data_IF_549588070232
#
_entry.id   IF_549588070232
#
_cell.length_a   1.000
_cell.length_b   1.000
_cell.length_c   1.000
_cell.angle_alpha   90.00
_cell.angle_beta   90.00
_cell.angle_gamma   90.00
#
_symmetry.space_group_name_H-M   'P 1'
#
loop_
_entity.id
_entity.type
_entity.pdbx_description
1 polymer ?
#
# COMPACT_ATOMS: atom_id res chain seq x y z
N UNK A 1 4.87 22.52 -23.97
CA UNK A 1 3.67 21.53 -23.36
C UNK A 1 3.44 21.60 -21.49
N UNK A 2 2.46 22.25 -21.23
CA UNK A 2 1.79 22.48 -19.93
C UNK A 2 1.59 21.25 -19.64
N UNK A 3 2.57 20.03 -18.68
CA UNK A 3 2.09 19.06 -17.85
C UNK A 3 1.17 19.85 -16.58
N UNK A 4 0.17 19.86 -17.09
CA UNK A 4 -0.20 20.31 -15.89
C UNK A 4 -0.28 19.20 -14.80
N UNK A 5 0.34 19.10 -13.63
CA UNK A 5 0.55 18.46 -12.69
C UNK A 5 -0.83 18.13 -11.46
N UNK A 6 -1.79 17.26 -12.05
CA UNK A 6 -3.22 16.89 -11.32
C UNK A 6 -2.46 16.38 -10.39
N UNK A 7 -3.08 16.60 -9.18
CA UNK A 7 -2.96 16.13 -7.91
C UNK A 7 -3.99 14.85 -7.60
N UNK A 8 -3.15 13.81 -7.37
CA UNK A 8 -3.78 12.26 -8.05
C UNK A 8 -4.82 12.09 -6.67
N UNK A 9 -5.89 11.39 -6.65
CA UNK A 9 -6.90 11.20 -5.75
C UNK A 9 -6.10 10.30 -4.58
N UNK A 10 -6.77 10.17 -3.72
CA UNK A 10 -6.29 9.84 -2.53
C UNK A 10 -6.19 7.90 -2.81
N UNK A 11 -6.96 7.17 -3.27
CA UNK A 11 -6.73 5.88 -3.66
C UNK A 11 -5.79 5.68 -4.95
N UNK A 12 -5.46 6.28 -5.72
CA UNK A 12 -4.03 6.46 -6.64
C UNK A 12 -2.64 6.92 -5.74
N UNK A 13 -3.15 7.70 -4.75
CA UNK A 13 -1.74 8.10 -3.89
C UNK A 13 -1.57 6.93 -2.74
N UNK A 14 -2.49 6.35 -2.05
CA UNK A 14 -1.89 5.21 -1.49
C UNK A 14 -1.32 4.05 -2.05
N UNK A 15 -2.03 3.84 -3.87
CA UNK A 15 -1.41 3.08 -4.14
C UNK A 15 -0.31 3.07 -4.58
N UNK A 16 0.43 4.17 -5.27
CA UNK A 16 1.59 4.75 -4.97
C UNK A 16 2.61 3.79 -4.31
N UNK A 17 1.98 4.46 -3.14
CA UNK A 17 2.67 4.26 -1.61
C UNK A 17 2.78 2.69 -1.28
N UNK A 18 1.98 1.98 -1.89
CA UNK A 18 1.77 0.34 -2.17
C UNK A 18 2.85 -0.30 -2.53
N UNK A 19 2.89 0.22 -4.06
CA UNK A 19 3.91 0.31 -4.96
C UNK A 19 5.65 0.17 -4.75
N UNK A 20 5.47 1.93 -3.80
CA UNK A 20 6.97 1.97 -3.30
C UNK A 20 7.73 0.84 -2.52
N UNK A 21 6.72 0.86 -1.50
CA UNK A 21 7.11 -0.18 -0.43
C UNK A 21 7.44 -1.29 -0.93
N UNK A 22 6.67 -2.01 -1.85
CA UNK A 22 6.94 -3.20 -2.77
C UNK A 22 8.31 -3.37 -3.94
N UNK A 23 8.80 -1.98 -4.09
CA UNK A 23 10.21 -1.43 -4.64
C UNK A 23 11.59 -1.76 -3.62
N UNK A 24 11.28 -1.99 -2.22
CA UNK A 24 12.25 -1.61 -1.30
C UNK A 24 12.07 -2.70 -0.36
N UNK A 25 11.12 -3.78 -1.06
CA UNK A 25 11.23 -5.11 -0.53
C UNK A 25 12.58 -5.78 -1.31
N UNK A 26 13.26 -6.76 -0.08
CA UNK A 26 14.21 -7.84 -0.61
C UNK A 26 13.90 -8.93 -1.09
N UNK A 27 12.87 -9.35 -1.08
CA UNK A 27 11.82 -10.84 -1.41
C UNK A 27 11.98 -10.91 -3.03
N UNK A 28 13.18 -11.84 -3.44
CA UNK A 28 13.14 -11.89 -4.43
C UNK A 28 12.08 -12.35 -5.51
N UNK A 29 11.21 -13.05 -4.86
CA UNK A 29 9.97 -13.94 -5.62
C UNK A 29 9.11 -13.27 -5.42
N UNK A 30 8.32 -12.52 -4.81
CA UNK A 30 7.28 -12.07 -4.13
C UNK A 30 7.73 -10.49 -4.08
N UNK A 31 7.62 -9.56 -4.65
CA UNK A 31 7.17 -7.82 -4.35
C UNK A 31 6.07 -7.35 -4.16
N UNK A 32 5.57 -7.73 -3.04
CA UNK A 32 4.17 -7.30 -2.50
C UNK A 32 4.54 -6.14 -1.47
N UNK A 33 3.48 -4.79 -1.79
CA UNK A 33 3.70 -3.92 -0.80
C UNK A 33 2.20 -3.64 -0.27
N UNK A 34 2.26 -2.98 0.52
CA UNK A 34 0.59 -2.62 1.49
C UNK A 34 0.74 -1.48 2.04
N UNK A 35 -0.39 -1.20 2.34
CA UNK A 35 -0.80 1.01 2.95
C UNK A 35 -1.79 0.56 4.15
N UNK A 36 -2.07 0.65 5.15
CA UNK A 36 -2.49 0.97 5.87
C UNK A 36 -3.30 2.42 5.99
N UNK A 37 -4.29 2.53 5.51
CA UNK A 37 -5.67 3.91 5.58
C UNK A 37 -6.81 3.70 6.20
N UNK A 38 -6.76 5.32 7.27
CA UNK A 38 -8.05 5.75 7.91
C UNK A 38 -8.62 7.06 7.70
N UNK A 39 -9.45 7.54 6.94
CA UNK A 39 -9.83 8.90 7.03
C UNK A 39 -9.10 9.92 6.07
N UNK A 40 -8.09 8.96 5.29
CA UNK A 40 -7.41 9.38 4.00
C UNK A 40 -5.75 10.18 4.98
N UNK A 41 -5.88 8.86 6.05
CA UNK A 41 -4.43 9.55 6.73
C UNK A 41 -3.66 7.95 6.63
N UNK A 42 -2.65 7.63 6.32
CA UNK A 42 -1.78 6.94 6.60
C UNK A 42 -1.18 5.98 7.60
N UNK A 43 -1.58 4.99 8.06
CA UNK A 43 -1.57 4.75 9.57
C UNK A 43 -0.30 3.98 9.49
N UNK A 44 -0.27 3.08 8.75
CA UNK A 44 1.66 2.30 8.46
C UNK A 44 1.47 1.76 7.38
N UNK A 45 3.10 1.67 6.75
CA UNK A 45 3.38 1.02 5.58
C UNK A 45 3.98 -0.36 5.73
N UNK A 46 3.99 -1.26 4.76
CA UNK A 46 4.71 -2.61 4.99
C UNK A 46 4.95 -2.88 3.48
N UNK A 47 5.98 -3.99 3.70
CA UNK A 47 6.57 -4.94 2.70
C UNK A 47 6.28 -6.19 3.20
N UNK A 48 4.85 -6.70 2.59
CA UNK A 48 4.75 -8.00 2.87
C UNK A 48 5.52 -9.35 2.15
N UNK A 49 6.04 -9.68 2.89
CA UNK A 49 7.01 -10.76 2.34
C UNK A 49 5.91 -12.42 2.75
N UNK A 50 5.22 -12.24 3.80
CA UNK A 50 4.12 -12.99 4.23
C UNK A 50 2.72 -12.50 4.37
N UNK A 51 1.83 -12.54 3.36
CA UNK A 51 0.09 -12.39 3.31
C UNK A 51 -0.32 -12.60 4.51
N UNK A 52 -0.12 -13.15 5.78
CA UNK A 52 -0.47 -13.85 6.44
C UNK A 52 -0.92 -12.53 7.93
N UNK A 53 -0.31 -11.33 7.56
CA UNK A 53 0.28 -10.68 9.17
C UNK A 53 -0.90 -9.46 8.61
N UNK A 54 -0.94 -8.72 7.71
CA UNK A 54 -1.51 -7.87 7.04
C UNK A 54 -3.51 -8.49 7.37
N UNK A 55 -3.46 -9.78 7.32
CA UNK A 55 -5.26 -10.04 7.71
C UNK A 55 -5.55 -10.00 8.64
N UNK A 56 -4.48 -10.23 9.50
CA UNK A 56 -4.52 -10.39 11.10
C UNK A 56 -5.15 -8.68 11.97
N UNK A 57 -4.00 -8.21 11.17
CA UNK A 57 -4.63 -6.54 11.75
C UNK A 57 -5.75 -5.89 10.85
N UNK A 58 -5.95 -6.71 9.73
CA UNK A 58 -7.30 -6.14 9.57
C UNK A 58 -8.62 -6.51 10.07
N UNK A 59 -8.53 -7.81 11.23
CA UNK A 59 -9.41 -8.49 11.83
C UNK A 59 -9.84 -7.64 13.19
N UNK A 60 -8.60 -6.86 13.57
CA UNK A 60 -8.94 -6.40 14.67
C UNK A 60 -9.75 -5.03 14.85
N UNK A 61 -9.25 -4.30 13.32
CA UNK A 61 -10.10 -3.01 13.46
C UNK A 61 -10.83 -3.10 11.73
N UNK A 62 -12.32 -3.23 11.61
CA UNK A 62 -12.70 -3.31 10.59
C UNK A 62 -13.00 -1.64 9.71
N UNK A 63 -12.39 -0.69 10.30
CA UNK A 63 -12.31 0.40 9.44
C UNK A 63 -11.19 0.80 8.95
N UNK A 64 -9.88 -0.25 8.56
CA UNK A 64 -9.11 0.22 7.84
C UNK A 64 -9.15 -0.10 6.71
N UNK A 65 -8.53 0.55 5.77
CA UNK A 65 -8.47 0.10 3.96
C UNK A 65 -7.10 -0.46 3.60
N UNK A 66 -6.98 -1.67 3.37
CA UNK A 66 -5.62 -2.18 3.17
C UNK A 66 -5.43 -2.09 1.37
N UNK A 67 -4.42 -1.30 1.19
CA UNK A 67 -3.83 -0.88 -0.37
C UNK A 67 -3.07 -2.33 -0.37
N UNK A 68 -3.12 -3.15 -0.93
CA UNK A 68 -2.10 -4.60 -1.63
C UNK A 68 -1.67 -4.32 -3.04
N UNK A 69 -0.32 -4.14 -3.77
CA UNK A 69 0.25 -4.21 -4.53
C UNK A 69 1.24 -5.25 -4.64
N UNK A 70 1.31 -5.82 -5.42
CA UNK A 70 2.07 -6.84 -6.57
C UNK A 70 2.61 -6.99 -7.61
N UNK A 71 3.94 -7.24 -7.82
CA UNK A 71 4.71 -7.10 -8.73
C UNK A 71 4.25 -8.18 -9.83
N UNK A 72 3.74 -8.11 -10.93
CA UNK A 72 3.64 -8.97 -11.83
C UNK A 72 5.04 -9.94 -12.36
#
# INVERSE_FOLDING_TARGET
MSDSFERPNWDEYFMLQAKLAALRSNCITRHVGAVIVRDHRQLATDITEHLQELKIALKEDAKDVVIEWKAK
#
